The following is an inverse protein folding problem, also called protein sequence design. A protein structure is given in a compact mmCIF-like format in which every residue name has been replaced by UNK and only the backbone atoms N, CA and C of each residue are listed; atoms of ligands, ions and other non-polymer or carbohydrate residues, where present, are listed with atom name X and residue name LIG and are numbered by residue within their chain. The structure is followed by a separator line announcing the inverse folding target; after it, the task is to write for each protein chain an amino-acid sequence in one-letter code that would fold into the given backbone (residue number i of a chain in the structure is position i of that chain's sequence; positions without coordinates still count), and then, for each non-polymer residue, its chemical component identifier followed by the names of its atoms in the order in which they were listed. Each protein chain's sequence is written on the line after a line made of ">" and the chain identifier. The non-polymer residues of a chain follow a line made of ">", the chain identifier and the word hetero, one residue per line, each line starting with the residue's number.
data_IF_947629797056
#
_entry.id   IF_947629797056
#
_cell.length_a   1.000
_cell.length_b   1.000
_cell.length_c   1.000
_cell.angle_alpha   90.00
_cell.angle_beta   90.00
_cell.angle_gamma   90.00
#
_symmetry.space_group_name_H-M   'P 1'
#
loop_
_entity.id
_entity.type
_entity.pdbx_description
1 polymer ?
#
# COMPACT_ATOMS: atom_id res chain seq x y z
N UNK A 1 -46.69 36.67 -72.65
CA UNK A 1 -45.44 36.50 -71.85
C UNK A 1 -44.97 36.10 -70.52
N UNK A 2 -44.83 34.55 -70.60
CA UNK A 2 -44.51 33.87 -69.23
C UNK A 2 -43.37 34.38 -68.65
N UNK A 3 -43.21 34.79 -67.54
CA UNK A 3 -42.33 34.69 -66.75
C UNK A 3 -41.75 33.58 -66.06
N UNK A 4 -40.82 32.60 -65.83
CA UNK A 4 -40.41 31.48 -65.14
C UNK A 4 -39.92 32.00 -63.56
N UNK A 5 -40.44 31.32 -62.93
CA UNK A 5 -40.63 30.98 -60.98
C UNK A 5 -39.09 30.35 -60.77
N UNK A 6 -38.23 31.12 -60.16
CA UNK A 6 -37.40 30.16 -60.20
C UNK A 6 -37.24 29.19 -58.53
N UNK A 7 -37.15 27.98 -58.49
CA UNK A 7 -37.22 28.08 -57.38
C UNK A 7 -35.64 27.83 -55.88
N UNK A 8 -35.78 28.05 -55.11
CA UNK A 8 -34.94 28.04 -54.43
C UNK A 8 -35.02 27.08 -53.49
N UNK A 9 -33.82 25.99 -53.68
CA UNK A 9 -33.80 25.25 -52.92
C UNK A 9 -32.84 25.32 -51.58
N UNK A 10 -33.08 25.38 -50.70
CA UNK A 10 -32.72 26.03 -49.26
C UNK A 10 -32.06 24.39 -48.43
N UNK A 11 -30.58 24.43 -49.24
CA UNK A 11 -29.76 23.12 -48.24
C UNK A 11 -29.59 23.54 -46.65
N UNK A 12 -30.23 22.86 -45.88
CA UNK A 12 -29.95 22.37 -44.53
C UNK A 12 -28.65 21.95 -44.45
N UNK A 13 -27.97 22.44 -43.79
CA UNK A 13 -26.65 22.03 -43.06
C UNK A 13 -27.22 21.25 -41.67
N UNK A 14 -27.42 20.17 -41.65
CA UNK A 14 -27.34 19.99 -40.24
C UNK A 14 -26.04 19.43 -40.04
N UNK A 15 -25.79 20.58 -38.83
CA UNK A 15 -24.79 20.05 -37.97
C UNK A 15 -24.73 19.13 -36.71
N UNK A 16 -24.55 17.38 -37.09
CA UNK A 16 -24.73 16.73 -36.00
C UNK A 16 -23.36 17.25 -35.18
N UNK A 17 -23.81 17.71 -33.43
CA UNK A 17 -23.19 17.61 -32.49
C UNK A 17 -22.99 16.40 -31.85
N UNK A 18 -21.66 16.12 -32.23
CA UNK A 18 -21.03 14.63 -31.43
C UNK A 18 -20.93 14.98 -30.53
N UNK A 19 -22.05 14.53 -29.37
CA UNK A 19 -21.74 14.68 -27.54
C UNK A 19 -20.61 13.78 -27.17
N UNK A 20 -19.58 13.57 -27.29
CA UNK A 20 -18.61 12.86 -26.46
C UNK A 20 -18.89 12.61 -24.95
N UNK A 21 -19.80 12.10 -24.65
CA UNK A 21 -20.21 10.90 -23.28
C UNK A 21 -18.60 10.85 -23.08
N UNK A 22 -17.75 11.21 -22.00
CA UNK A 22 -16.34 10.78 -21.28
C UNK A 22 -17.08 10.00 -20.17
N UNK A 23 -17.44 8.44 -20.19
CA UNK A 23 -17.46 7.83 -19.75
C UNK A 23 -16.65 8.10 -18.13
N UNK A 24 -17.17 8.11 -16.96
CA UNK A 24 -16.35 8.02 -15.62
C UNK A 24 -15.48 6.83 -15.72
N UNK A 25 -14.46 7.06 -15.92
CA UNK A 25 -13.45 5.58 -15.90
C UNK A 25 -13.43 5.10 -14.64
N UNK A 26 -14.55 4.08 -14.49
CA UNK A 26 -14.40 3.89 -12.69
C UNK A 26 -12.70 3.62 -12.92
N UNK A 27 -12.59 4.13 -11.72
CA UNK A 27 -11.02 3.73 -10.59
C UNK A 27 -11.53 2.36 -9.96
N UNK A 28 -11.39 1.55 -10.39
CA UNK A 28 -11.79 0.29 -9.82
C UNK A 28 -10.89 0.14 -8.75
N UNK A 29 -11.91 0.38 -7.75
CA UNK A 29 -10.74 0.45 -6.80
C UNK A 29 -11.01 -1.33 -5.80
N UNK A 30 -10.34 -1.80 -6.05
CA UNK A 30 -10.67 -3.65 -5.34
C UNK A 30 -11.23 -3.09 -3.90
N UNK A 31 -12.95 -3.35 -4.09
CA UNK A 31 -13.34 -3.38 -2.87
C UNK A 31 -13.07 -5.00 -2.84
N UNK A 32 -12.32 -5.01 -1.56
CA UNK A 32 -12.11 -6.19 -0.81
C UNK A 32 -13.49 -6.67 0.10
N UNK A 33 -14.54 -6.94 -0.84
CA UNK A 33 -15.56 -7.28 -0.25
C UNK A 33 -15.64 -8.65 0.51
N UNK A 34 -15.27 -8.57 1.69
CA UNK A 34 -14.60 -10.38 2.41
C UNK A 34 -14.31 -10.26 3.34
N UNK A 35 -14.08 -10.99 4.68
CA UNK A 35 -13.29 -10.96 5.79
C UNK A 35 -11.74 -11.17 5.24
N UNK A 36 -11.10 -10.51 5.36
CA UNK A 36 -9.19 -10.50 5.26
C UNK A 36 -8.81 -11.67 5.21
N UNK A 37 -8.22 -12.91 3.99
CA UNK A 37 -8.05 -14.27 4.31
C UNK A 37 -6.81 -14.47 5.16
N UNK A 38 -6.31 -13.42 6.18
CA UNK A 38 -5.71 -13.50 7.19
C UNK A 38 -6.61 -14.20 8.51
N UNK A 39 -6.07 -15.01 9.23
CA UNK A 39 -5.97 -15.66 10.01
C UNK A 39 -4.93 -15.44 11.49
N UNK A 40 -5.49 -15.51 12.62
CA UNK A 40 -4.68 -14.74 13.45
C UNK A 40 -3.52 -15.83 13.95
N UNK A 41 -2.40 -15.57 14.34
CA UNK A 41 -1.57 -16.87 14.78
C UNK A 41 -0.68 -16.66 15.96
N UNK A 42 -0.10 -17.52 16.41
CA UNK A 42 0.68 -16.96 17.99
C UNK A 42 1.67 -16.13 17.73
N UNK A 43 2.54 -15.05 17.97
CA UNK A 43 3.48 -14.48 17.76
C UNK A 43 4.79 -15.07 17.87
N UNK A 44 5.52 -15.72 16.79
CA UNK A 44 6.85 -16.51 16.51
C UNK A 44 7.73 -15.66 17.42
N UNK A 45 8.47 -14.67 17.14
CA UNK A 45 9.54 -14.01 17.73
C UNK A 45 9.98 -13.46 19.47
N UNK A 46 10.64 -13.51 20.11
CA UNK A 46 11.04 -13.10 21.27
C UNK A 46 10.03 -12.21 21.46
N UNK A 47 10.10 -11.94 23.13
CA UNK A 47 9.56 -10.33 23.56
C UNK A 47 10.82 -9.81 23.83
N UNK A 48 10.68 -8.68 23.29
CA UNK A 48 11.70 -7.47 23.77
C UNK A 48 10.97 -6.37 24.65
N UNK A 49 11.90 -5.18 24.72
CA UNK A 49 11.55 -4.23 25.29
C UNK A 49 10.03 -3.57 24.50
N UNK A 50 9.92 -3.72 23.43
CA UNK A 50 8.47 -3.22 23.09
C UNK A 50 7.06 -4.43 23.03
N UNK A 51 7.90 -5.71 24.01
CA UNK A 51 6.80 -6.45 24.10
C UNK A 51 6.41 -7.27 22.72
N UNK A 52 5.22 -8.15 22.82
CA UNK A 52 4.77 -9.00 22.34
C UNK A 52 3.72 -7.94 20.95
N UNK A 53 3.63 -8.74 19.60
CA UNK A 53 3.12 -8.11 18.75
C UNK A 53 1.64 -9.15 18.23
N UNK A 54 0.82 -8.56 17.28
CA UNK A 54 -0.11 -9.55 16.76
C UNK A 54 0.08 -10.17 15.53
N UNK A 55 0.79 -11.15 15.31
CA UNK A 55 0.82 -11.99 14.03
C UNK A 55 -0.38 -12.46 13.27
N UNK A 56 -0.62 -12.74 12.52
CA UNK A 56 -1.33 -12.98 10.99
C UNK A 56 -1.33 -13.69 10.15
N UNK A 57 -1.19 -14.94 9.47
CA UNK A 57 -1.05 -15.59 8.37
C UNK A 57 -1.76 -15.68 7.48
N UNK A 58 -1.86 -15.50 5.94
CA UNK A 58 -2.56 -16.02 5.19
C UNK A 58 -1.96 -17.14 4.27
N UNK A 59 -3.11 -18.43 4.73
CA UNK A 59 -2.81 -19.66 3.85
C UNK A 59 -3.14 -19.66 2.13
N UNK A 60 -4.41 -18.90 2.11
CA UNK A 60 -4.88 -19.59 0.46
C UNK A 60 -3.86 -18.65 -0.61
N UNK A 61 -2.98 -17.20 0.49
CA UNK A 61 -2.42 -16.22 -0.43
C UNK A 61 -1.44 -16.75 -0.92
N UNK A 62 -0.81 -18.07 -1.06
CA UNK A 62 0.46 -19.16 -1.87
C UNK A 62 1.78 -18.59 -2.02
N UNK A 63 2.13 -17.28 -1.05
CA UNK A 63 3.38 -16.90 -1.37
C UNK A 63 3.56 -16.80 0.35
N UNK A 64 2.97 -17.92 1.21
CA UNK A 64 3.99 -18.11 2.51
C UNK A 64 3.47 -16.60 3.27
N UNK A 65 2.64 -15.54 2.93
CA UNK A 65 2.55 -14.23 3.83
C UNK A 65 2.32 -14.38 4.98
N UNK A 66 2.98 -13.65 5.84
CA UNK A 66 2.71 -13.22 7.28
C UNK A 66 2.73 -11.72 7.40
N UNK A 67 1.55 -11.36 8.22
CA UNK A 67 1.65 -9.93 8.80
C UNK A 67 2.04 -10.02 10.26
N UNK A 68 3.23 -9.01 10.94
CA UNK A 68 3.34 -8.68 12.01
C UNK A 68 2.80 -7.18 12.21
N UNK A 69 2.06 -6.90 13.51
CA UNK A 69 1.81 -5.89 13.85
C UNK A 69 2.15 -5.73 15.47
N UNK A 70 3.07 -4.39 15.28
CA UNK A 70 3.51 -3.93 16.58
C UNK A 70 3.21 -2.59 17.32
N UNK A 71 2.82 -2.05 18.57
CA UNK A 71 3.11 -0.85 18.81
C UNK A 71 4.37 -0.49 19.58
N UNK A 72 4.79 0.32 19.14
CA UNK A 72 6.19 1.24 19.69
C UNK A 72 5.82 2.10 20.28
N UNK A 73 5.69 2.35 22.08
CA UNK A 73 4.86 3.28 22.89
C UNK A 73 6.53 4.14 23.55
N UNK A 74 6.13 5.70 23.47
CA UNK A 74 7.47 6.12 23.38
C UNK A 74 8.50 6.64 22.44
N UNK A 75 8.24 5.68 21.41
CA UNK A 75 8.70 5.77 20.23
C UNK A 75 8.46 7.19 19.55
N UNK A 76 10.03 7.71 19.78
CA UNK A 76 10.11 8.86 19.24
C UNK A 76 10.98 9.88 18.56
N UNK A 77 10.02 10.28 17.48
CA UNK A 77 10.61 11.73 17.10
C UNK A 77 8.94 12.65 16.70
N UNK A 78 8.29 12.67 18.43
CA UNK A 78 7.06 13.37 18.50
C UNK A 78 6.99 14.07 17.66
N UNK A 79 7.94 14.70 17.00
CA UNK A 79 7.67 16.49 16.29
C UNK A 79 7.08 16.05 14.85
N UNK A 80 7.88 15.21 14.09
CA UNK A 80 7.81 14.74 12.58
C UNK A 80 7.17 13.12 12.52
N UNK A 81 6.84 12.70 13.37
CA UNK A 81 6.76 11.41 13.45
C UNK A 81 8.02 10.26 12.48
N UNK A 82 7.12 9.61 11.28
CA UNK A 82 8.08 8.51 10.37
C UNK A 82 7.92 9.30 8.82
N UNK A 83 8.46 10.55 8.69
CA UNK A 83 8.30 11.03 7.73
C UNK A 83 8.85 11.04 6.38
N UNK A 84 9.88 10.49 6.38
CA UNK A 84 11.29 9.99 5.68
C UNK A 84 11.73 8.31 5.93
N UNK A 85 12.88 7.70 4.96
CA UNK A 85 13.39 6.98 4.81
C UNK A 85 14.36 6.67 6.00
N UNK A 86 14.88 7.19 6.64
CA UNK A 86 15.30 7.56 7.59
C UNK A 86 14.83 6.49 8.56
N UNK A 87 14.03 7.45 9.06
CA UNK A 87 13.13 7.22 9.73
C UNK A 87 12.23 5.87 9.65
N UNK A 88 11.84 5.29 8.69
CA UNK A 88 10.78 3.97 8.62
C UNK A 88 12.12 3.01 8.77
N UNK A 89 13.55 2.77 8.39
CA UNK A 89 14.98 2.50 8.75
C UNK A 89 15.20 2.18 9.74
N UNK A 90 14.68 2.91 10.88
CA UNK A 90 15.19 2.85 12.17
C UNK A 90 14.16 2.59 13.14
N UNK A 91 12.51 2.51 12.33
CA UNK A 91 11.83 2.19 13.30
C UNK A 91 11.07 0.57 13.15
N UNK A 92 11.85 0.09 12.02
CA UNK A 92 11.16 -0.96 11.31
C UNK A 92 11.84 -2.08 11.93
N UNK A 93 11.20 -3.26 12.19
CA UNK A 93 11.11 -4.13 13.31
C UNK A 93 12.26 -5.42 12.31
N UNK A 94 13.54 -4.91 12.46
CA UNK A 94 14.25 -6.02 11.05
C UNK A 94 15.33 -7.11 12.37
N UNK A 95 15.30 -6.55 13.54
CA UNK A 95 15.82 -7.48 14.44
C UNK A 95 14.90 -8.62 14.67
N UNK A 96 13.45 -8.57 14.32
CA UNK A 96 12.51 -10.25 14.31
C UNK A 96 12.98 -10.68 13.15
N UNK A 97 13.81 -10.19 12.07
CA UNK A 97 14.22 -11.19 10.60
C UNK A 97 16.01 -11.16 10.52
N UNK A 98 16.37 -12.22 11.40
CA UNK A 98 17.80 -12.61 11.10
C UNK A 98 18.20 -12.54 9.70
N UNK A 99 19.37 -12.04 9.04
CA UNK A 99 19.81 -11.93 7.96
C UNK A 99 20.12 -9.82 7.24
N UNK A 100 20.87 -10.13 6.59
CA UNK A 100 20.94 -8.89 5.74
C UNK A 100 19.55 -7.80 5.24
N UNK A 101 19.30 -7.28 6.01
CA UNK A 101 18.02 -6.38 5.43
C UNK A 101 18.54 -5.27 3.93
N UNK A 102 18.19 -5.37 3.35
CA UNK A 102 18.58 -4.43 1.87
C UNK A 102 17.16 -3.30 1.46
N UNK A 103 16.72 -2.07 1.50
CA UNK A 103 15.92 -1.29 0.41
C UNK A 103 15.71 -1.66 -0.93
N UNK A 104 14.76 -1.77 -1.26
CA UNK A 104 14.45 -2.48 -2.75
C UNK A 104 13.91 -1.07 -3.58
N UNK A 105 13.68 -0.40 -2.75
CA UNK A 105 13.05 1.18 -3.17
C UNK A 105 13.23 2.48 -2.41
N UNK A 106 12.84 3.72 -2.71
CA UNK A 106 12.65 4.78 -1.86
C UNK A 106 11.09 4.10 -1.22
N UNK A 107 10.75 4.47 -0.15
CA UNK A 107 9.48 4.48 0.95
C UNK A 107 8.60 5.59 -0.27
N UNK A 108 7.36 5.20 0.76
CA UNK A 108 5.98 5.94 0.24
C UNK A 108 5.37 6.66 1.23
N UNK A 109 4.85 7.72 1.67
CA UNK A 109 4.28 8.09 2.54
C UNK A 109 3.02 7.34 2.26
N UNK A 110 2.26 6.89 3.28
CA UNK A 110 1.17 6.52 3.52
C UNK A 110 0.18 7.07 4.84
N UNK A 111 -1.33 6.52 4.35
CA UNK A 111 -1.93 7.68 5.24
C UNK A 111 -3.14 6.45 6.15
N UNK A 112 -3.01 5.99 7.08
CA UNK A 112 -4.31 5.16 7.97
C UNK A 112 -5.33 5.40 8.76
N UNK A 113 -6.91 6.19 8.70
CA UNK A 113 -7.42 6.85 9.21
C UNK A 113 -6.99 8.21 9.79
N UNK A 114 -6.59 8.07 10.71
CA UNK A 114 -5.79 10.02 11.53
C UNK A 114 -4.45 9.86 11.48
N UNK A 115 -3.73 8.71 11.04
CA UNK A 115 -1.83 8.34 11.22
C UNK A 115 -1.35 8.75 9.72
N UNK A 116 -0.03 9.23 10.00
CA UNK A 116 0.28 9.13 8.80
C UNK A 116 1.61 8.42 9.10
N UNK A 117 2.55 8.17 7.93
CA UNK A 117 3.97 7.61 7.66
C UNK A 117 4.13 7.37 6.61
N UNK A 118 4.87 5.88 6.54
CA UNK A 118 5.79 5.66 5.09
C UNK A 118 6.01 4.44 5.08
N UNK A 119 5.65 3.75 3.98
CA UNK A 119 5.71 2.16 3.57
C UNK A 119 7.14 2.11 2.87
N UNK A 120 7.81 1.28 3.01
CA UNK A 120 9.09 0.72 1.91
C UNK A 120 9.20 -0.60 2.08
N UNK A 121 9.80 -1.46 1.12
CA UNK A 121 9.78 -2.54 0.63
C UNK A 121 11.42 -2.51 0.50
N UNK A 122 11.76 -4.24 1.21
CA UNK A 122 13.11 -4.66 1.63
C UNK A 122 13.36 -6.08 1.00
N UNK A 123 14.63 -6.51 0.90
CA UNK A 123 14.35 -7.90 1.21
C UNK A 123 15.45 -7.99 1.85
N UNK A 124 15.27 -9.36 2.45
CA UNK A 124 16.29 -10.00 3.87
C UNK A 124 16.91 -11.39 3.07
N UNK A 125 18.62 -11.28 3.41
CA UNK A 125 19.00 -12.40 3.21
C UNK A 125 19.26 -13.27 4.33
N UNK A 126 19.05 -14.21 4.49
CA UNK A 126 19.39 -15.27 5.77
C UNK A 126 20.79 -15.76 5.61
N UNK A 127 21.67 -16.05 5.96
CA UNK A 127 22.60 -16.90 6.32
C UNK A 127 22.44 -17.92 5.65
N UNK A 128 21.22 -18.54 5.93
CA UNK A 128 21.41 -20.28 5.53
C UNK A 128 19.87 -20.42 5.40
N UNK A 129 19.10 -19.55 5.09
CA UNK A 129 18.16 -19.74 4.36
C UNK A 129 17.19 -19.18 2.83
N UNK A 130 16.72 -19.01 2.25
CA UNK A 130 15.86 -18.36 1.24
C UNK A 130 15.45 -17.08 1.53
N UNK A 131 16.13 -16.41 0.46
CA UNK A 131 15.55 -14.78 0.34
C UNK A 131 13.99 -14.64 1.10
N UNK A 132 13.91 -13.74 1.77
CA UNK A 132 12.86 -12.99 2.14
C UNK A 132 12.37 -11.73 1.26
N UNK A 133 10.81 -10.99 1.32
CA UNK A 133 10.56 -9.79 0.69
C UNK A 133 9.68 -9.29 2.17
N UNK A 134 10.27 -8.13 2.87
CA UNK A 134 9.36 -7.33 3.85
C UNK A 134 8.59 -6.21 3.04
N UNK A 135 7.57 -5.69 3.44
CA UNK A 135 7.02 -4.55 3.24
C UNK A 135 6.73 -4.14 4.43
N UNK A 136 7.30 -3.08 4.85
CA UNK A 136 7.12 -2.12 6.31
C UNK A 136 6.17 -0.77 6.23
N UNK A 137 5.47 -1.25 7.01
CA UNK A 137 4.28 0.34 7.08
C UNK A 137 4.56 0.61 8.38
N UNK A 138 5.15 1.97 8.68
CA UNK A 138 5.85 2.72 10.13
C UNK A 138 4.71 3.61 10.22
N UNK A 139 3.45 3.59 11.29
CA UNK A 139 2.57 5.23 11.24
C UNK A 139 3.14 5.67 12.71
N UNK A 140 2.94 7.20 12.71
CA UNK A 140 2.89 7.96 14.07
C UNK A 140 1.79 8.59 13.88
N UNK A 141 1.66 8.26 15.99
CA UNK A 141 0.61 9.41 16.34
C UNK A 141 1.17 10.04 17.41
N UNK A 142 1.81 11.07 17.14
CA UNK A 142 2.41 12.01 18.18
C UNK A 142 4.17 10.91 18.79
N UNK A 143 3.78 10.94 19.95
CA UNK A 143 5.64 9.89 20.30
C UNK A 143 5.12 8.18 20.06
N UNK A 144 4.07 7.65 19.73
CA UNK A 144 3.59 6.10 19.44
C UNK A 144 3.50 5.94 18.16
N UNK A 145 4.31 4.89 18.02
CA UNK A 145 3.90 3.92 16.56
C UNK A 145 3.40 2.62 16.50
N UNK A 146 3.19 2.78 15.19
CA UNK A 146 2.83 1.54 14.76
C UNK A 146 2.91 0.48 13.49
N UNK A 147 4.00 -0.11 14.28
CA UNK A 147 4.97 -0.97 12.41
C UNK A 147 3.80 -2.19 12.52
N UNK A 148 3.81 -2.03 10.96
CA UNK A 148 2.96 -3.37 10.24
C UNK A 148 3.92 -3.73 9.30
N UNK A 149 4.68 -5.07 9.32
CA UNK A 149 5.75 -5.61 8.30
C UNK A 149 4.84 -6.84 7.81
N UNK A 150 4.71 -6.92 6.59
CA UNK A 150 4.01 -8.13 5.78
C UNK A 150 5.50 -8.76 4.91
N UNK A 151 5.52 -10.00 5.59
CA UNK A 151 6.23 -10.83 5.20
C UNK A 151 6.25 -11.76 4.06
N UNK A 152 6.78 -12.02 2.79
CA UNK A 152 6.61 -13.16 1.96
C UNK A 152 7.69 -13.72 1.32
N UNK A 153 7.70 -15.02 1.05
CA UNK A 153 8.52 -15.50 0.07
C UNK A 153 8.37 -15.15 -1.07
N UNK A 154 8.16 -14.28 -1.81
CA UNK A 154 7.93 -13.97 -3.29
C UNK A 154 8.12 -12.24 -3.49
N UNK A 155 8.33 -11.53 -4.16
CA UNK A 155 8.22 -10.06 -4.04
C UNK A 155 7.07 -9.61 -4.08
N UNK A 156 7.09 -8.47 -2.97
CA UNK A 156 6.08 -7.95 -2.94
C UNK A 156 6.42 -6.37 -3.45
N UNK A 157 5.14 -6.11 -4.49
CA UNK A 157 4.58 -4.87 -5.27
C UNK A 157 4.49 -3.70 -4.39
N UNK A 158 5.09 -2.78 -4.29
CA UNK A 158 4.75 -0.97 -3.65
C UNK A 158 2.97 -0.79 -3.51
N UNK A 159 2.86 -1.55 -4.99
CA UNK A 159 0.96 -1.32 -5.00
C UNK A 159 -0.03 -1.64 -4.10
N UNK A 160 0.45 -2.96 -3.57
CA UNK A 160 0.10 -3.56 -2.51
C UNK A 160 -0.21 -2.93 -1.11
N UNK A 161 0.18 -1.57 -0.89
CA UNK A 161 -0.01 -0.88 -0.06
C UNK A 161 -1.16 0.17 -0.07
N UNK A 162 -1.32 0.59 -1.42
CA UNK A 162 -2.54 0.87 -1.82
C UNK A 162 -3.98 0.63 -1.39
N UNK A 163 -4.26 -0.38 -0.73
CA UNK A 163 -5.82 -0.98 -0.22
C UNK A 163 -6.14 -0.34 1.12
#
# INVERSE_FOLDING_TARGET
>A
MMAPRLAETALAAGVALVVLTAEPVDAGGLQVSGTPPFSEAAWPFLIDQWGGGRAFRCDPCGAQLALYVRTKVGFCNCTIGVSDDIEIDRVADFDLFPGRVTPLAPGEPVKVAWMNGRARAFSVDPPLAARRYLLTIALANKCDGVIATLASAQPISSDAAQV
#
